data_IF_611214085692
#
_entry.id   IF_611214085692
#
_cell.length_a   1.000
_cell.length_b   1.000
_cell.length_c   1.000
_cell.angle_alpha   90.00
_cell.angle_beta   90.00
_cell.angle_gamma   90.00
#
_symmetry.space_group_name_H-M   'P 1'
#
loop_
_entity.id
_entity.type
_entity.pdbx_description
1 polymer ?
#
# COMPACT_ATOMS: atom_id res chain seq x y z
N UNK A 1 -26.91 -43.47 26.93
CA UNK A 1 -25.39 -43.92 26.67
C UNK A 1 -25.16 -43.15 25.16
N UNK A 2 -26.19 -43.56 24.38
CA UNK A 2 -25.68 -43.19 22.97
C UNK A 2 -26.11 -41.41 22.49
N UNK A 3 -26.65 -40.53 23.62
CA UNK A 3 -26.27 -39.37 22.98
C UNK A 3 -25.09 -38.61 23.19
N UNK A 4 -24.34 -38.63 24.13
CA UNK A 4 -22.99 -38.32 24.73
C UNK A 4 -22.00 -38.71 23.44
N UNK A 5 -21.95 -39.76 22.96
CA UNK A 5 -21.32 -39.86 22.18
C UNK A 5 -20.99 -39.60 20.38
N UNK A 6 -22.51 -38.60 20.07
CA UNK A 6 -23.17 -38.07 19.25
C UNK A 6 -22.57 -36.67 19.17
N UNK A 7 -22.78 -35.91 20.48
CA UNK A 7 -21.96 -34.31 21.03
C UNK A 7 -20.94 -34.33 20.63
N UNK A 8 -19.54 -35.35 21.46
CA UNK A 8 -18.28 -35.47 21.39
C UNK A 8 -17.77 -35.60 19.85
N UNK A 9 -18.52 -36.55 19.02
CA UNK A 9 -17.97 -36.77 17.58
C UNK A 9 -18.09 -34.94 16.78
N UNK A 10 -19.44 -34.51 17.25
CA UNK A 10 -20.04 -33.32 16.73
C UNK A 10 -19.20 -32.00 16.70
N UNK A 11 -18.60 -32.07 18.58
CA UNK A 11 -17.20 -31.31 18.94
C UNK A 11 -16.12 -31.27 18.20
N UNK A 12 -15.74 -32.68 18.26
CA UNK A 12 -14.13 -33.24 17.33
C UNK A 12 -13.79 -32.28 15.87
N UNK A 13 -15.36 -32.71 15.16
CA UNK A 13 -15.76 -31.99 13.66
C UNK A 13 -14.81 -30.73 13.32
N UNK A 14 -15.94 -29.67 14.57
CA UNK A 14 -16.11 -28.39 14.41
C UNK A 14 -14.56 -28.29 14.89
N UNK A 15 -14.42 -28.47 15.77
CA UNK A 15 -12.84 -28.50 16.71
C UNK A 15 -11.62 -28.37 15.16
N UNK A 16 -12.07 -29.47 14.40
CA UNK A 16 -10.65 -29.90 13.17
C UNK A 16 -10.98 -28.67 12.23
N UNK A 17 -12.17 -28.39 12.05
CA UNK A 17 -12.47 -27.40 10.86
C UNK A 17 -12.28 -25.97 10.96
N UNK A 18 -11.99 -25.55 12.50
CA UNK A 18 -11.52 -24.47 13.02
C UNK A 18 -10.06 -24.15 12.78
N UNK A 19 -9.31 -24.99 12.97
CA UNK A 19 -7.88 -25.12 12.79
C UNK A 19 -7.32 -24.49 11.59
N UNK A 20 -8.29 -25.09 10.89
CA UNK A 20 -8.00 -25.14 9.00
C UNK A 20 -7.96 -24.15 8.05
N UNK A 21 -8.57 -23.28 9.31
CA UNK A 21 -8.62 -21.30 8.35
C UNK A 21 -7.55 -20.52 9.10
N UNK A 22 -6.87 -20.94 9.89
CA UNK A 22 -5.51 -20.06 10.83
C UNK A 22 -4.50 -20.33 9.86
N UNK A 23 -4.31 -21.19 8.55
CA UNK A 23 -2.88 -20.87 8.42
C UNK A 23 -2.85 -20.05 7.19
N UNK A 24 -3.62 -19.70 6.52
CA UNK A 24 -2.99 -18.85 5.01
C UNK A 24 -2.61 -17.88 4.59
N UNK A 25 -2.63 -17.16 5.88
CA UNK A 25 -1.85 -15.75 5.21
C UNK A 25 -0.14 -15.48 6.05
N UNK A 26 0.01 -16.04 7.40
CA UNK A 26 1.49 -16.34 8.09
C UNK A 26 2.42 -17.48 7.30
N UNK A 27 1.92 -18.82 6.97
CA UNK A 27 2.38 -19.22 6.14
C UNK A 27 3.03 -18.59 4.32
N UNK A 28 2.17 -17.87 4.02
CA UNK A 28 2.83 -17.11 2.79
C UNK A 28 4.08 -16.12 2.86
N UNK A 29 3.41 -14.97 4.07
CA UNK A 29 4.28 -14.09 4.59
C UNK A 29 5.80 -14.84 5.04
N UNK A 30 5.77 -16.43 5.84
CA UNK A 30 7.28 -16.72 6.27
C UNK A 30 7.66 -17.30 5.10
N UNK A 31 6.84 -17.74 4.18
CA UNK A 31 8.26 -18.68 2.68
C UNK A 31 8.60 -17.72 2.26
N UNK A 32 8.44 -16.18 1.91
CA UNK A 32 9.22 -15.86 0.90
C UNK A 32 10.79 -15.50 1.43
N UNK A 33 11.75 -15.93 1.14
CA UNK A 33 13.04 -15.66 1.69
C UNK A 33 13.41 -13.88 1.91
N UNK A 34 12.80 -13.35 0.75
CA UNK A 34 12.92 -11.89 0.42
C UNK A 34 11.62 -11.17 1.53
N UNK A 35 11.94 -9.75 1.45
CA UNK A 35 11.84 -8.79 2.09
C UNK A 35 11.60 -7.41 1.01
N UNK A 36 10.32 -6.86 0.76
CA UNK A 36 10.57 -5.75 -0.40
C UNK A 36 10.75 -4.57 0.68
N UNK A 37 11.79 -3.81 0.35
CA UNK A 37 12.04 -2.69 0.69
C UNK A 37 11.73 -1.35 -0.05
N UNK A 38 11.13 0.02 -0.02
CA UNK A 38 10.96 0.89 -0.34
C UNK A 38 12.56 1.41 -0.34
N UNK A 39 12.84 2.72 -0.94
CA UNK A 39 14.42 2.90 -1.29
C UNK A 39 13.48 4.24 -1.31
N UNK A 40 13.04 4.60 -1.88
CA UNK A 40 12.59 5.93 -2.31
C UNK A 40 11.25 6.21 -2.61
N UNK A 41 10.77 7.70 -2.44
CA UNK A 41 9.13 7.68 -2.71
C UNK A 41 9.75 9.44 -3.32
N UNK A 42 9.38 9.44 -4.24
CA UNK A 42 9.88 11.14 -4.93
C UNK A 42 8.41 11.53 -5.74
N UNK A 43 7.89 12.37 -5.50
CA UNK A 43 6.50 13.21 -5.64
C UNK A 43 6.63 14.67 -6.24
N UNK A 44 6.41 14.63 -7.40
CA UNK A 44 6.33 16.22 -8.08
C UNK A 44 8.17 15.84 -8.33
N UNK A 45 8.67 17.65 -8.17
CA UNK A 45 9.32 17.30 -8.37
C UNK A 45 11.16 17.78 -7.30
N UNK A 46 10.51 16.90 -6.21
CA UNK A 46 10.66 16.98 -4.84
C UNK A 46 11.25 15.00 -4.09
N UNK A 47 12.46 14.88 -3.79
CA UNK A 47 12.92 13.97 -3.36
C UNK A 47 12.79 13.80 -2.03
N UNK A 48 11.67 14.95 -1.02
CA UNK A 48 11.45 15.18 0.11
C UNK A 48 10.16 14.01 0.70
N UNK A 49 8.85 13.97 -0.58
CA UNK A 49 7.92 13.56 -0.34
C UNK A 49 7.06 14.61 -0.41
N UNK A 50 7.13 15.62 -0.68
CA UNK A 50 6.05 16.89 -0.45
C UNK A 50 5.43 17.56 -1.92
N UNK A 51 4.28 17.37 -2.08
CA UNK A 51 3.39 17.25 -3.05
C UNK A 51 2.40 18.88 -3.18
N UNK A 52 3.07 20.03 -3.66
CA UNK A 52 1.70 21.22 -3.96
C UNK A 52 1.27 21.25 -4.61
N UNK A 53 -0.04 20.04 -4.28
CA UNK A 53 -1.50 19.76 -5.43
C UNK A 53 -2.13 20.76 -5.80
N UNK A 54 -2.41 21.44 -7.30
CA UNK A 54 -2.96 22.37 -7.56
C UNK A 54 -4.14 21.91 -7.72
N UNK A 55 -5.09 22.79 -7.18
CA UNK A 55 -6.96 22.29 -7.59
C UNK A 55 -7.37 23.68 -8.36
N UNK A 56 -6.73 24.88 -8.75
CA UNK A 56 -7.02 26.16 -8.79
C UNK A 56 -7.01 26.22 -10.51
N UNK A 57 -6.44 25.37 -11.93
CA UNK A 57 -6.14 25.27 -12.44
C UNK A 57 -7.48 25.71 -13.27
N UNK A 58 -7.85 27.19 -13.88
CA UNK A 58 -9.21 27.47 -14.22
C UNK A 58 -9.47 26.57 -15.66
N UNK A 59 -9.26 25.57 -16.50
CA UNK A 59 -9.72 24.68 -17.24
C UNK A 59 -9.04 23.28 -17.20
N UNK A 60 -8.26 22.84 -16.80
CA UNK A 60 -8.10 21.39 -16.06
C UNK A 60 -6.53 20.99 -14.96
N UNK A 61 -7.37 20.18 -14.26
CA UNK A 61 -6.98 19.60 -12.84
C UNK A 61 -6.39 18.56 -14.04
N UNK A 62 -5.00 17.79 -13.22
CA UNK A 62 -4.23 16.32 -13.25
C UNK A 62 -3.62 15.50 -12.24
N UNK A 63 -4.26 14.37 -12.94
CA UNK A 63 -3.67 13.74 -11.67
C UNK A 63 -2.13 13.91 -11.10
N UNK A 64 -1.99 13.71 -9.95
CA UNK A 64 -0.82 14.30 -9.67
C UNK A 64 -0.19 12.50 -9.38
N UNK A 65 1.10 12.27 -9.56
CA UNK A 65 1.77 11.29 -9.72
C UNK A 65 2.85 10.86 -9.05
N UNK A 66 3.01 10.00 -8.19
CA UNK A 66 4.34 9.64 -7.61
C UNK A 66 4.97 8.98 -8.08
N UNK A 67 6.03 8.24 -7.99
CA UNK A 67 7.21 7.30 -8.07
C UNK A 67 7.31 6.82 -7.01
N UNK A 68 8.27 5.40 -7.23
CA UNK A 68 8.08 4.57 -6.06
C UNK A 68 9.33 3.58 -6.04
N UNK A 69 10.71 3.66 -5.86
CA UNK A 69 12.17 3.00 -6.20
C UNK A 69 11.50 2.04 -5.11
N UNK A 70 12.03 0.74 -5.65
CA UNK A 70 11.58 -0.74 -4.66
C UNK A 70 12.80 -1.65 -4.89
N UNK A 71 13.40 -2.29 -3.56
CA UNK A 71 14.29 -3.44 -4.25
C UNK A 71 14.17 -4.76 -2.84
N UNK A 72 14.78 -5.60 -3.70
CA UNK A 72 14.37 -6.83 -2.57
C UNK A 72 15.75 -7.38 -1.42
N UNK A 73 15.59 -7.47 -0.27
CA UNK A 73 16.57 -7.94 0.06
C UNK A 73 15.99 -9.06 0.75
N UNK A 74 17.29 -10.33 0.88
CA UNK A 74 17.24 -11.21 1.50
C UNK A 74 16.46 -11.08 3.52
N UNK A 75 15.82 -11.67 3.63
CA UNK A 75 15.24 -12.09 5.27
C UNK A 75 17.10 -12.26 6.17
N UNK A 76 16.99 -13.43 5.63
CA UNK A 76 18.55 -14.14 6.15
C UNK A 76 20.21 -13.52 5.47
N UNK A 77 20.80 -12.53 5.76
CA UNK A 77 21.57 -12.30 4.93
C UNK A 77 23.05 -13.29 4.76
N UNK A 78 22.96 -14.14 5.68
CA UNK A 78 23.95 -15.12 5.94
C UNK A 78 24.93 -14.73 6.75
N UNK A 79 26.31 -15.91 6.89
CA UNK A 79 27.15 -15.35 7.22
C UNK A 79 28.29 -14.47 7.27
N UNK A 80 28.58 -13.58 8.34
CA UNK A 80 29.66 -12.19 7.65
C UNK A 80 30.91 -12.87 6.95
N UNK A 81 30.83 -12.00 5.58
CA UNK A 81 31.61 -12.07 4.65
C UNK A 81 31.61 -13.03 3.39
N UNK A 82 30.33 -13.67 3.92
CA UNK A 82 29.49 -14.23 2.37
C UNK A 82 28.67 -13.27 1.84
N UNK A 83 29.26 -12.68 0.37
CA UNK A 83 28.08 -12.43 -0.29
C UNK A 83 26.70 -13.23 -0.66
N UNK A 84 25.55 -13.24 -0.14
CA UNK A 84 24.49 -13.66 -0.52
C UNK A 84 23.60 -13.29 -0.96
N UNK A 85 23.18 -12.76 -2.43
CA UNK A 85 22.08 -12.01 -2.89
C UNK A 85 20.54 -12.62 -3.16
N UNK A 86 19.58 -12.38 -3.19
CA UNK A 86 18.36 -12.95 -3.28
C UNK A 86 18.31 -13.98 -4.92
N UNK A 87 17.98 -15.37 -4.80
CA UNK A 87 17.79 -15.76 -6.36
C UNK A 87 16.81 -15.08 -7.00
N UNK A 88 17.07 -15.90 -8.37
CA UNK A 88 16.31 -14.74 -9.58
C UNK A 88 14.81 -15.18 -9.88
N UNK A 89 14.56 -16.30 -8.71
CA UNK A 89 13.36 -17.40 -8.57
C UNK A 89 12.34 -15.96 -7.66
N UNK A 90 13.34 -15.16 -6.47
CA UNK A 90 12.64 -14.13 -5.73
C UNK A 90 11.81 -12.68 -6.11
N UNK A 91 11.67 -12.50 -7.35
CA UNK A 91 10.87 -11.35 -8.16
C UNK A 91 10.12 -11.38 -7.73
N UNK A 92 9.24 -10.28 -7.31
CA UNK A 92 8.42 -9.98 -6.80
C UNK A 92 7.30 -8.90 -7.79
N UNK A 93 5.97 -9.39 -8.30
CA UNK A 93 5.47 -8.61 -8.66
C UNK A 93 4.58 -7.74 -7.81
N UNK A 94 4.44 -6.26 -8.24
CA UNK A 94 3.42 -5.14 -7.35
C UNK A 94 1.78 -5.45 -8.91
N UNK A 95 1.28 -5.49 -8.08
CA UNK A 95 -0.20 -5.88 -8.67
C UNK A 95 -1.38 -4.71 -8.22
N UNK A 96 -1.36 -3.66 -7.26
CA UNK A 96 -2.08 -3.05 -6.84
C UNK A 96 -1.53 -2.04 -5.60
N UNK A 97 -2.15 -0.67 -5.53
CA UNK A 97 -1.78 -0.08 -4.27
C UNK A 97 -3.22 0.94 -3.64
N UNK A 98 -2.94 1.15 -2.67
CA UNK A 98 -3.63 2.34 -2.07
C UNK A 98 -3.64 3.42 -1.64
N UNK A 99 -4.14 4.12 -1.65
CA UNK A 99 -4.13 5.75 -1.48
C UNK A 99 -5.03 5.83 -0.09
N UNK A 100 -4.66 6.42 0.73
CA UNK A 100 -5.36 7.05 1.87
C UNK A 100 -4.77 8.24 2.39
N UNK A 101 -5.60 9.38 3.17
CA UNK A 101 -5.32 10.65 3.61
C UNK A 101 -6.13 10.97 4.63
N UNK A 102 -4.76 11.79 5.39
CA UNK A 102 -4.69 11.82 6.68
C UNK A 102 -4.18 13.32 7.22
N UNK A 103 -5.16 14.14 7.36
CA UNK A 103 -4.87 15.35 7.91
C UNK A 103 -3.63 15.57 8.96
N UNK A 104 -3.18 16.77 9.20
CA UNK A 104 -2.62 16.81 10.47
C UNK A 104 -3.15 17.14 11.67
N UNK A 105 -4.35 18.15 11.61
CA UNK A 105 -5.10 18.51 12.30
C UNK A 105 -6.04 17.61 12.97
N UNK A 106 -6.21 16.16 12.18
CA UNK A 106 -6.91 15.20 13.06
C UNK A 106 -8.61 15.25 12.56
N UNK A 107 -8.51 16.35 11.53
CA UNK A 107 -9.55 15.99 11.07
C UNK A 107 -9.60 15.07 9.88
N UNK A 108 -10.20 13.75 9.52
CA UNK A 108 -10.10 12.63 8.81
C UNK A 108 -11.47 12.04 8.14
N UNK A 109 -12.41 12.75 8.39
CA UNK A 109 -13.81 12.64 7.08
C UNK A 109 -13.65 12.87 5.97
N UNK A 110 -13.72 11.37 5.23
CA UNK A 110 -13.41 11.46 3.81
C UNK A 110 -14.80 11.83 3.33
N UNK A 111 -14.28 12.28 2.32
CA UNK A 111 -15.48 13.71 1.37
C UNK A 111 -15.79 14.90 1.80
N UNK A 112 -14.96 15.52 3.21
CA UNK A 112 -15.46 16.60 3.71
C UNK A 112 -14.33 17.18 4.34
N UNK A 113 -13.39 16.43 4.91
CA UNK A 113 -11.81 16.69 5.79
C UNK A 113 -10.59 16.30 4.69
N UNK A 114 -10.56 15.36 4.42
CA UNK A 114 -10.14 14.61 3.06
C UNK A 114 -10.47 14.07 1.84
N UNK A 115 -10.13 13.97 1.15
CA UNK A 115 -10.54 12.84 -0.16
C UNK A 115 -10.66 11.49 0.12
N UNK A 116 -11.56 10.97 -0.67
CA UNK A 116 -11.93 9.24 -0.74
C UNK A 116 -10.41 8.71 -0.50
N UNK A 117 -10.34 7.49 -0.27
CA UNK A 117 -9.32 6.79 -0.27
C UNK A 117 -9.30 5.94 -1.53
N UNK A 118 -8.80 5.62 -1.88
CA UNK A 118 -9.26 4.78 -3.38
C UNK A 118 -7.99 3.74 -3.81
N UNK A 119 -8.70 2.61 -3.90
CA UNK A 119 -7.30 1.39 -4.89
C UNK A 119 -7.31 1.09 -6.34
N UNK A 120 -6.33 0.74 -6.65
CA UNK A 120 -6.00 1.44 -8.15
C UNK A 120 -5.06 0.43 -8.23
N UNK A 121 -4.81 -0.30 -9.68
CA UNK A 121 -3.74 -1.51 -10.32
C UNK A 121 -2.26 -0.66 -10.66
N UNK A 122 -1.67 -1.34 -10.15
CA UNK A 122 -0.11 -0.69 -10.64
C UNK A 122 0.18 -2.06 -10.86
N UNK A 123 1.20 -2.51 -12.51
CA UNK A 123 1.98 -3.78 -12.70
C UNK A 123 3.22 -2.83 -12.82
N UNK A 124 4.37 -3.39 -12.04
CA UNK A 124 5.63 -3.87 -12.72
C UNK A 124 6.24 -4.63 -11.29
N UNK A 125 7.72 -5.14 -12.12
CA UNK A 125 8.09 -6.45 -11.18
C UNK A 125 9.17 -6.09 -10.76
N UNK A 126 9.79 -6.03 -9.10
CA UNK A 126 10.94 -6.03 -8.65
C UNK A 126 12.07 -6.86 -8.81
N UNK A 127 12.95 -7.05 -8.96
CA UNK A 127 14.03 -7.94 -9.62
C UNK A 127 14.58 -8.47 -8.55
N UNK A 128 14.99 -9.46 -8.67
CA UNK A 128 15.80 -9.97 -7.51
C UNK A 128 17.60 -9.51 -7.35
N UNK A 129 18.17 -8.79 -8.08
CA UNK A 129 19.13 -8.40 -8.37
C UNK A 129 19.34 -6.93 -8.69
N UNK A 130 18.39 -5.80 -8.37
CA UNK A 130 18.49 -4.42 -8.51
C UNK A 130 17.02 -3.83 -7.87
N UNK A 131 16.52 -2.86 -8.16
CA UNK A 131 15.73 -1.89 -8.14
C UNK A 131 14.95 -1.78 -9.08
N UNK A 132 13.83 -1.77 -9.02
CA UNK A 132 12.33 -0.85 -9.73
C UNK A 132 11.96 -0.15 -9.25
N UNK A 133 11.17 0.59 -10.72
CA UNK A 133 10.38 2.02 -10.27
C UNK A 133 9.04 1.94 -10.64
N UNK A 134 8.15 2.26 -10.02
CA UNK A 134 6.73 2.40 -10.25
C UNK A 134 6.28 3.51 -10.16
N UNK A 135 5.03 4.08 -11.07
CA UNK A 135 4.81 5.49 -11.05
C UNK A 135 3.41 5.41 -11.10
N UNK A 136 2.97 6.18 -10.05
CA UNK A 136 0.89 5.65 -9.65
C UNK A 136 0.62 6.98 -9.75
N UNK A 137 -0.94 7.23 -9.48
CA UNK A 137 -1.79 8.13 -8.87
C UNK A 137 -1.42 8.58 -7.23
N UNK A 138 -0.94 9.59 -6.83
CA UNK A 138 -1.10 9.97 -5.78
C UNK A 138 -2.51 11.10 -5.62
N UNK A 139 -2.66 11.98 -6.18
CA UNK A 139 -4.35 12.11 -5.97
C UNK A 139 -5.16 12.90 -7.10
N UNK A 140 -5.90 11.62 -7.95
CA UNK A 140 -6.74 11.47 -8.63
C UNK A 140 -7.34 13.00 -8.81
N UNK A 141 -7.58 13.16 -10.11
CA UNK A 141 -8.03 14.21 -11.25
C UNK A 141 -9.76 14.58 -10.28
N UNK A 142 -10.17 12.92 -10.17
CA UNK A 142 -11.86 13.77 -9.66
C UNK A 142 -11.50 13.41 -8.36
N UNK A 143 -10.85 13.57 -7.29
CA UNK A 143 -10.37 13.93 -6.21
C UNK A 143 -10.37 15.61 -6.08
N UNK A 144 -9.99 16.01 -7.02
CA UNK A 144 -9.91 17.68 -7.19
C UNK A 144 -11.23 18.54 -7.58
N UNK A 145 -12.31 17.41 -8.09
CA UNK A 145 -13.35 17.84 -8.42
C UNK A 145 -14.30 17.80 -7.61
N UNK A 146 -13.83 17.03 -6.26
CA UNK A 146 -14.90 16.57 -5.08
C UNK A 146 -14.50 17.40 -3.95
N UNK A 147 -15.31 17.68 -2.73
CA UNK A 147 -14.70 17.90 -1.57
C UNK A 147 -13.99 16.73 -1.21
N UNK A 148 -13.14 17.72 0.15
CA UNK A 148 -12.93 18.99 0.21
C UNK A 148 -11.92 19.97 -0.68
N UNK A 149 -11.27 19.16 -2.03
CA UNK A 149 -10.00 19.98 -2.71
C UNK A 149 -11.12 21.13 -3.49
N UNK A 150 -12.26 20.61 -4.21
CA UNK A 150 -13.24 21.62 -4.80
C UNK A 150 -13.21 22.95 -4.14
N UNK A 151 -13.01 22.86 -2.82
CA UNK A 151 -13.89 24.12 -1.98
C UNK A 151 -12.46 25.14 -1.92
N UNK A 152 -11.48 24.43 -2.41
CA UNK A 152 -10.08 25.17 -2.33
C UNK A 152 -9.85 26.08 -3.39
N UNK A 153 -10.50 25.66 -4.21
CA UNK A 153 -10.71 26.30 -5.69
C UNK A 153 -10.93 28.08 -5.61
N UNK A 154 -11.90 28.45 -4.78
CA UNK A 154 -12.23 29.78 -4.17
C UNK A 154 -11.91 30.14 -3.06
N UNK A 155 -10.87 29.80 -2.50
CA UNK A 155 -10.47 30.29 -1.50
C UNK A 155 -8.76 30.25 -1.24
N UNK A 156 -8.36 30.94 -0.35
CA UNK A 156 -6.65 31.30 -0.16
C UNK A 156 -6.31 29.83 1.07
N UNK A 157 -7.36 29.17 1.20
CA UNK A 157 -7.46 27.95 2.48
C UNK A 157 -6.34 27.06 1.67
N UNK A 158 -5.30 26.36 2.39
CA UNK A 158 -4.47 25.58 2.01
C UNK A 158 -4.82 24.42 3.20
N UNK A 159 -4.42 23.06 2.78
CA UNK A 159 -5.19 22.01 3.75
C UNK A 159 -3.42 21.08 3.40
N UNK A 160 -2.83 20.76 4.69
CA UNK A 160 -2.30 20.05 4.63
C UNK A 160 -2.86 18.10 5.57
N UNK A 161 -2.30 17.37 3.62
CA UNK A 161 -2.09 15.79 4.09
C UNK A 161 -1.46 14.92 4.21
N UNK A 162 -1.56 13.82 5.05
CA UNK A 162 -0.08 12.97 4.63
C UNK A 162 -1.27 11.84 3.87
N UNK A 163 -0.52 11.55 2.92
CA UNK A 163 -1.33 10.48 1.68
C UNK A 163 -0.29 9.14 2.57
N UNK A 164 -0.76 8.17 2.90
CA UNK A 164 -0.60 6.59 3.12
C UNK A 164 -0.73 5.95 1.45
N UNK A 165 0.42 5.50 1.40
CA UNK A 165 0.89 4.37 -0.08
C UNK A 165 1.08 2.92 0.72
#
# INVERSE_FOLDING_TARGET
>A
MHVTAKFVKLLFVVALVAVSSACGEFTREGRAPVVLVVDHLIVGDDEQGTLLSDVITKNSTFNDMAEVEMRLILKDPGPPGVNVGPSLLNAVTITRYRVEYRRSDGRNTQGVDVPYSFDSALTFNVPSDGSATGVFQLVRHAAKEEAPLKALANNLDIISTIAYV
#
